data_IF_187450744624
#
_entry.id   IF_187450744624
#
_cell.length_a   1.000
_cell.length_b   1.000
_cell.length_c   1.000
_cell.angle_alpha   90.00
_cell.angle_beta   90.00
_cell.angle_gamma   90.00
#
_symmetry.space_group_name_H-M   'P 1'
#
loop_
_entity.id
_entity.type
_entity.pdbx_description
1 polymer ?
#
# COMPACT_ATOMS: atom_id res chain seq x y z
N UNK A 1 -60.03 4.91 -24.53
CA UNK A 1 -60.20 4.02 -23.46
C UNK A 1 -58.83 4.19 -22.90
N UNK A 2 -58.34 5.02 -22.01
CA UNK A 2 -58.31 5.07 -20.64
C UNK A 2 -56.22 4.74 -19.90
N UNK A 3 -55.64 5.70 -20.09
CA UNK A 3 -55.32 6.94 -18.73
C UNK A 3 -54.86 5.89 -17.64
N UNK A 4 -53.60 6.54 -17.03
CA UNK A 4 -53.42 6.44 -15.79
C UNK A 4 -51.75 5.52 -15.37
N UNK A 5 -50.71 6.21 -14.92
CA UNK A 5 -50.76 7.36 -14.09
C UNK A 5 -48.95 7.83 -13.58
N UNK A 6 -48.59 9.00 -14.28
CA UNK A 6 -46.93 9.41 -13.20
C UNK A 6 -47.20 9.54 -11.63
N UNK A 7 -46.16 8.91 -11.22
CA UNK A 7 -45.78 9.21 -9.51
C UNK A 7 -44.65 9.97 -9.70
N UNK A 8 -44.69 11.56 -9.70
CA UNK A 8 -43.90 12.44 -9.61
C UNK A 8 -43.69 13.08 -7.52
N UNK A 9 -42.54 12.76 -7.05
CA UNK A 9 -42.38 13.44 -5.81
C UNK A 9 -41.31 14.84 -5.60
N UNK A 10 -41.97 15.86 -5.42
CA UNK A 10 -42.03 17.01 -4.66
C UNK A 10 -40.35 17.28 -4.73
N UNK A 11 -39.04 18.01 -5.27
CA UNK A 11 -39.22 19.77 -5.17
C UNK A 11 -38.96 20.14 -3.27
N UNK A 12 -37.65 20.78 -3.00
CA UNK A 12 -37.53 21.94 -2.18
C UNK A 12 -36.13 22.83 -2.62
N UNK A 13 -36.52 23.86 -3.68
CA UNK A 13 -35.35 25.10 -3.53
C UNK A 13 -35.57 26.01 -2.25
N UNK A 14 -34.37 25.92 -1.78
CA UNK A 14 -34.29 27.37 -0.61
C UNK A 14 -33.23 28.33 -1.46
N UNK A 15 -33.45 29.53 -0.70
CA UNK A 15 -33.20 30.35 -1.47
C UNK A 15 -31.41 31.15 -1.44
N UNK A 16 -30.84 32.34 -1.47
CA UNK A 16 -29.67 32.69 -1.79
C UNK A 16 -29.50 33.76 -1.17
N UNK A 17 -29.60 34.29 0.33
CA UNK A 17 -29.38 35.91 0.73
C UNK A 17 -27.84 36.02 1.29
N UNK A 18 -28.23 37.43 1.30
CA UNK A 18 -26.23 38.27 1.23
C UNK A 18 -25.68 38.36 2.89
N UNK A 19 -24.77 38.65 3.17
CA UNK A 19 -24.48 39.88 4.09
C UNK A 19 -24.22 39.65 5.63
N UNK A 20 -23.11 39.92 6.00
CA UNK A 20 -22.38 40.50 6.96
C UNK A 20 -21.27 40.26 7.37
N UNK A 21 -20.11 41.12 7.66
CA UNK A 21 -18.94 41.37 8.11
C UNK A 21 -19.50 41.70 9.48
N UNK A 22 -18.15 40.88 10.62
CA UNK A 22 -17.60 41.62 11.66
C UNK A 22 -16.12 40.91 12.16
N UNK A 23 -14.97 41.68 11.75
CA UNK A 23 -14.35 42.52 13.34
C UNK A 23 -14.32 42.16 14.73
N UNK A 24 -12.99 41.71 14.88
CA UNK A 24 -11.34 42.28 15.10
C UNK A 24 -10.45 41.12 15.20
N UNK A 25 -9.52 42.32 14.58
CA UNK A 25 -7.71 42.30 15.58
C UNK A 25 -7.54 42.24 17.02
N UNK A 26 -6.19 41.43 16.61
CA UNK A 26 -4.98 41.09 17.72
C UNK A 26 -4.16 41.21 16.75
N UNK A 27 -3.36 42.59 17.33
CA UNK A 27 -1.85 42.96 16.45
C UNK A 27 -0.70 41.98 17.15
N UNK A 28 0.95 41.98 16.51
CA UNK A 28 2.10 42.39 16.94
C UNK A 28 2.28 40.51 17.65
N UNK A 29 3.04 40.11 17.36
CA UNK A 29 4.69 40.35 17.52
C UNK A 29 6.13 39.81 16.82
N UNK A 30 6.55 40.63 16.14
CA UNK A 30 7.68 40.56 15.68
C UNK A 30 8.71 39.30 15.21
N UNK A 31 8.86 38.39 13.89
CA UNK A 31 10.01 38.16 13.85
C UNK A 31 10.18 37.67 12.42
N UNK A 32 10.90 38.52 11.28
CA UNK A 32 11.91 38.48 10.17
C UNK A 32 10.60 37.64 9.10
N UNK A 33 10.69 38.69 7.96
CA UNK A 33 10.28 37.49 6.43
C UNK A 33 11.27 37.55 5.73
N UNK A 34 11.97 36.40 6.42
CA UNK A 34 13.28 35.48 5.85
C UNK A 34 12.31 34.89 4.39
N UNK A 35 12.30 36.28 3.11
CA UNK A 35 12.51 36.22 1.80
C UNK A 35 13.28 35.28 1.37
N UNK A 36 12.23 34.14 0.94
CA UNK A 36 12.42 32.77 -0.04
C UNK A 36 12.55 32.90 -1.49
N UNK A 37 13.90 33.93 -1.46
CA UNK A 37 14.40 34.16 -2.79
C UNK A 37 13.82 32.51 -3.73
N UNK A 38 13.63 33.13 -5.07
CA UNK A 38 13.09 31.91 -5.98
C UNK A 38 14.82 30.75 -6.42
N UNK A 39 14.07 29.73 -5.56
CA UNK A 39 14.45 28.55 -5.41
C UNK A 39 15.00 27.98 -6.51
N UNK A 40 16.23 27.81 -6.76
CA UNK A 40 16.94 27.54 -8.42
C UNK A 40 16.10 25.73 -7.92
N UNK A 41 14.96 25.40 -8.87
CA UNK A 41 14.74 23.96 -8.95
C UNK A 41 15.50 23.33 -9.66
N UNK A 42 16.54 22.10 -8.68
CA UNK A 42 16.87 21.40 -9.30
C UNK A 42 16.27 20.85 -10.51
N UNK A 43 17.11 20.57 -12.15
CA UNK A 43 16.34 19.88 -12.83
C UNK A 43 16.19 18.33 -12.13
N UNK A 44 14.60 18.24 -13.18
CA UNK A 44 13.76 16.88 -12.69
C UNK A 44 14.46 16.07 -13.71
N UNK A 45 15.23 14.87 -13.00
CA UNK A 45 15.55 13.76 -13.38
C UNK A 45 15.07 13.18 -14.23
N UNK A 46 15.48 12.70 -15.24
CA UNK A 46 14.64 12.06 -16.01
C UNK A 46 14.63 10.88 -15.57
N UNK A 47 13.36 9.81 -15.59
CA UNK A 47 13.51 8.73 -14.40
C UNK A 47 13.78 7.55 -16.06
N UNK A 48 14.96 7.42 -16.01
CA UNK A 48 15.17 5.88 -16.38
C UNK A 48 14.65 4.92 -16.72
N UNK A 49 13.90 4.60 -17.84
CA UNK A 49 13.37 3.72 -18.35
C UNK A 49 13.70 2.22 -17.24
N UNK A 50 12.71 1.35 -16.58
CA UNK A 50 13.29 0.20 -16.37
C UNK A 50 13.43 -0.81 -17.21
N UNK A 51 14.93 -1.05 -17.46
CA UNK A 51 14.94 -2.61 -18.33
C UNK A 51 13.76 -3.33 -17.90
N UNK A 52 13.39 -4.51 -19.04
CA UNK A 52 12.92 -5.72 -19.11
C UNK A 52 13.34 -6.64 -17.93
N UNK A 53 14.49 -6.89 -17.71
CA UNK A 53 15.24 -7.89 -16.85
C UNK A 53 14.66 -7.07 -15.81
N UNK A 54 14.78 -5.79 -15.23
CA UNK A 54 14.35 -5.60 -14.01
C UNK A 54 12.94 -5.63 -13.44
N UNK A 55 11.90 -6.24 -14.56
CA UNK A 55 10.64 -6.42 -14.13
C UNK A 55 10.37 -7.60 -13.36
N UNK A 56 11.10 -8.76 -13.50
CA UNK A 56 11.02 -10.16 -13.27
C UNK A 56 12.15 -10.31 -11.68
N UNK A 57 12.01 -9.91 -10.78
CA UNK A 57 13.10 -9.63 -9.71
C UNK A 57 11.70 -10.93 -8.79
N UNK A 58 13.23 -11.78 -8.40
CA UNK A 58 12.77 -12.59 -7.20
C UNK A 58 13.85 -12.02 -6.09
N UNK A 59 13.22 -11.80 -4.50
CA UNK A 59 13.83 -11.67 -3.88
C UNK A 59 13.31 -12.17 -2.55
N UNK A 60 14.07 -12.35 -1.50
CA UNK A 60 14.00 -12.62 0.10
C UNK A 60 13.80 -11.36 1.19
N UNK A 61 12.95 -11.21 1.79
CA UNK A 61 12.80 -10.41 2.63
C UNK A 61 12.42 -10.51 3.88
N UNK A 62 13.23 -9.45 5.05
CA UNK A 62 12.01 -10.04 6.52
C UNK A 62 11.44 -9.71 6.82
N UNK A 63 10.32 -9.57 6.58
CA UNK A 63 8.74 -8.79 7.45
C UNK A 63 9.07 -8.33 8.74
N UNK A 64 9.15 -7.18 9.03
CA UNK A 64 8.76 -6.94 10.62
C UNK A 64 7.32 -6.74 10.87
N UNK A 65 6.18 -7.69 11.17
CA UNK A 65 4.80 -7.67 11.43
C UNK A 65 5.15 -6.76 12.78
N UNK A 66 5.16 -7.43 13.90
CA UNK A 66 5.02 -7.16 14.76
C UNK A 66 5.07 -4.68 14.84
N UNK A 67 5.73 -4.82 14.86
CA UNK A 67 5.80 -2.98 14.14
C UNK A 67 4.75 -2.90 13.54
N UNK A 68 3.81 -3.29 12.59
CA UNK A 68 2.66 -3.00 11.55
C UNK A 68 1.38 -3.54 12.40
N UNK A 69 1.21 -4.43 12.95
CA UNK A 69 -0.02 -4.57 13.90
C UNK A 69 -0.03 -4.01 15.28
N UNK A 70 1.17 -3.25 15.58
CA UNK A 70 1.37 -2.54 17.20
C UNK A 70 -0.31 -1.60 17.21
N UNK A 71 -0.52 -1.82 18.51
CA UNK A 71 -2.27 -1.09 18.70
C UNK A 71 -3.28 -1.56 18.20
N UNK A 72 -2.89 -2.64 17.05
CA UNK A 72 -4.32 -3.60 16.51
C UNK A 72 -5.34 -4.55 17.38
N UNK A 73 -5.97 -4.58 17.77
CA UNK A 73 -7.12 -5.33 18.92
C UNK A 73 -6.92 -6.77 18.34
N UNK A 74 -7.18 -7.15 19.84
CA UNK A 74 -6.63 -8.73 19.11
C UNK A 74 -7.24 -9.82 18.48
N UNK A 75 -8.73 -9.67 18.06
CA UNK A 75 -9.33 -10.27 17.18
C UNK A 75 -8.96 -9.91 15.42
N UNK A 76 -8.19 -8.74 15.71
CA UNK A 76 -7.91 -8.37 14.35
C UNK A 76 -6.47 -8.27 13.74
N UNK A 77 -5.78 -9.02 14.53
CA UNK A 77 -4.17 -9.06 14.41
C UNK A 77 -3.39 -10.03 13.85
N UNK A 78 -4.35 -11.14 13.20
CA UNK A 78 -3.96 -11.93 12.10
C UNK A 78 -4.45 -11.25 10.76
N UNK A 79 -5.64 -11.17 10.94
CA UNK A 79 -6.29 -10.50 9.51
C UNK A 79 -5.57 -9.57 8.49
N UNK A 80 -4.94 -8.53 9.69
CA UNK A 80 -4.49 -7.27 9.39
C UNK A 80 -2.83 -7.73 9.12
N UNK A 81 -2.51 -8.54 9.53
CA UNK A 81 -0.82 -8.89 9.30
C UNK A 81 -0.80 -9.19 7.70
N UNK A 82 -1.59 -10.01 7.47
CA UNK A 82 -2.09 -10.66 6.27
C UNK A 82 -2.07 -9.38 5.14
N UNK A 83 -3.04 -8.13 5.47
CA UNK A 83 -3.30 -7.15 4.75
C UNK A 83 -1.74 -6.26 4.61
N UNK A 84 -1.45 -6.17 5.32
CA UNK A 84 0.26 -5.38 5.80
C UNK A 84 1.04 -6.32 5.22
N UNK A 85 1.56 -7.69 4.92
CA UNK A 85 2.41 -8.31 3.71
C UNK A 85 1.58 -8.00 2.19
N UNK A 86 0.46 -7.84 1.91
CA UNK A 86 -0.06 -7.81 0.37
C UNK A 86 0.45 -6.30 0.62
N UNK A 87 0.08 -5.06 1.56
CA UNK A 87 0.86 -3.43 0.89
C UNK A 87 2.56 -3.69 0.91
N UNK A 88 3.04 -4.51 2.10
CA UNK A 88 4.52 -4.70 1.73
C UNK A 88 4.75 -5.49 -0.16
N UNK A 89 3.98 -6.29 -0.04
CA UNK A 89 4.67 -7.06 -1.61
C UNK A 89 4.50 -5.76 -2.60
N UNK A 90 3.05 -5.19 -2.61
CA UNK A 90 2.76 -4.42 -3.19
C UNK A 90 3.61 -2.64 -3.80
N UNK A 91 4.16 -2.45 -2.39
CA UNK A 91 5.26 -1.63 -2.44
C UNK A 91 6.65 -1.59 -2.78
N UNK A 92 7.18 -2.96 -2.47
CA UNK A 92 8.59 -3.74 -2.36
C UNK A 92 8.82 -3.98 -4.29
N UNK A 93 7.80 -4.33 -5.22
CA UNK A 93 7.59 -5.09 -6.34
C UNK A 93 7.07 -3.84 -7.15
N UNK A 94 5.73 -2.84 -6.77
CA UNK A 94 5.25 -2.03 -7.45
C UNK A 94 3.67 -2.75 -8.32
N UNK A 95 3.34 -3.90 -8.15
CA UNK A 95 2.84 -4.44 -8.83
C UNK A 95 1.01 -4.45 -7.94
N UNK A 96 0.09 -4.48 -8.21
CA UNK A 96 -1.12 -4.35 -7.68
C UNK A 96 -1.63 -5.92 -7.34
N UNK A 97 -1.34 -6.55 -8.45
CA UNK A 97 -1.83 -8.22 -8.18
C UNK A 97 -0.90 -8.61 -7.36
N UNK A 98 -1.47 -9.28 -6.20
CA UNK A 98 -0.04 -10.05 -4.83
C UNK A 98 -1.09 -10.99 -4.46
N UNK A 99 -0.38 -12.40 -4.95
CA UNK A 99 -1.10 -13.13 -4.56
C UNK A 99 0.21 -14.12 -2.92
N UNK A 100 -0.93 -14.01 -2.30
CA UNK A 100 -0.52 -14.42 -0.87
C UNK A 100 -0.65 -16.31 -1.08
N UNK A 101 0.59 -17.12 -1.05
CA UNK A 101 0.59 -18.17 -0.73
C UNK A 101 -0.15 -19.32 0.32
N UNK A 102 -0.58 -19.97 0.25
CA UNK A 102 -1.17 -20.73 1.52
C UNK A 102 -0.30 -21.65 2.54
N UNK A 103 0.72 -21.72 2.56
CA UNK A 103 1.90 -21.89 3.45
C UNK A 103 2.29 -20.70 4.19
N UNK A 104 2.44 -19.23 3.89
CA UNK A 104 2.51 -18.36 4.42
C UNK A 104 1.22 -17.64 5.38
N UNK A 105 -0.07 -18.37 4.48
CA UNK A 105 -1.16 -18.06 5.35
C UNK A 105 -0.53 -19.00 6.21
N UNK A 106 -0.71 -19.83 6.44
CA UNK A 106 -0.58 -20.88 7.50
C UNK A 106 0.48 -20.41 8.49
N UNK A 107 1.47 -20.48 8.12
CA UNK A 107 2.94 -19.53 9.04
C UNK A 107 2.36 -18.62 9.75
N UNK A 108 1.42 -17.43 9.88
CA UNK A 108 1.01 -16.56 9.71
C UNK A 108 -0.28 -16.94 10.83
N UNK A 109 -0.91 -17.37 10.67
CA UNK A 109 -2.07 -18.49 11.21
C UNK A 109 -1.48 -19.38 12.33
N UNK A 110 -0.09 -19.60 12.28
CA UNK A 110 0.07 -20.92 13.55
C UNK A 110 -0.32 -20.99 14.99
N UNK A 111 -0.11 -19.23 15.67
CA UNK A 111 -0.51 -19.53 16.88
C UNK A 111 -1.74 -18.82 16.93
N UNK A 112 -2.88 -18.87 15.90
CA UNK A 112 -3.97 -18.33 16.14
C UNK A 112 -4.12 -16.60 15.73
N UNK A 113 -5.07 -16.62 15.99
CA UNK A 113 -5.77 -14.81 15.76
C UNK A 113 -4.86 -13.52 16.54
N UNK A 114 -4.74 -14.06 17.65
CA UNK A 114 -3.94 -12.76 18.77
C UNK A 114 -1.95 -12.78 18.29
N UNK A 115 -1.61 -14.03 18.67
CA UNK A 115 -0.07 -14.41 18.42
C UNK A 115 0.68 -14.16 17.60
N UNK A 116 0.59 -13.27 16.35
CA UNK A 116 1.22 -13.47 14.77
C UNK A 116 2.64 -13.28 15.03
N UNK A 117 3.70 -14.67 14.84
CA UNK A 117 4.83 -13.97 14.40
C UNK A 117 5.35 -12.35 14.37
N UNK A 118 6.54 -12.60 15.18
CA UNK A 118 6.92 -11.03 14.95
C UNK A 118 7.47 -11.02 13.97
N UNK A 119 8.70 -11.53 13.53
CA UNK A 119 9.36 -11.43 12.10
C UNK A 119 8.58 -12.57 11.17
N UNK A 120 8.39 -12.47 9.61
CA UNK A 120 8.59 -13.30 9.06
C UNK A 120 9.76 -13.25 7.61
N UNK A 121 10.32 -14.55 7.35
CA UNK A 121 10.62 -14.55 6.11
C UNK A 121 10.33 -14.86 4.82
N UNK A 122 10.01 -14.04 3.53
CA UNK A 122 9.19 -13.86 2.80
C UNK A 122 9.79 -14.34 1.35
N UNK A 123 9.73 -14.83 0.60
CA UNK A 123 10.22 -14.89 -0.97
C UNK A 123 9.11 -14.41 -2.33
N UNK A 124 9.57 -13.27 -2.22
CA UNK A 124 8.31 -12.43 -3.06
C UNK A 124 9.02 -12.77 -4.47
N UNK A 125 8.32 -13.23 -5.40
CA UNK A 125 8.58 -13.22 -6.86
C UNK A 125 7.47 -12.76 -8.07
N UNK A 126 8.05 -11.88 -8.43
CA UNK A 126 7.91 -10.85 -9.62
C UNK A 126 7.83 -11.87 -10.54
N UNK A 127 6.52 -12.42 -11.26
CA UNK A 127 6.22 -13.05 -12.48
C UNK A 127 5.05 -12.68 -13.79
N UNK A 128 5.57 -12.68 -14.79
CA UNK A 128 4.95 -12.66 -16.21
C UNK A 128 3.42 -13.39 -16.09
N UNK A 129 2.12 -12.49 -16.06
CA UNK A 129 0.40 -13.14 -16.36
C UNK A 129 0.51 -13.44 -16.91
N UNK A 130 0.19 -14.95 -17.63
CA UNK A 130 0.16 -15.71 -19.05
C UNK A 130 -1.46 -15.58 -19.15
N UNK A 131 -2.20 -15.51 -18.27
CA UNK A 131 -3.38 -14.72 -18.95
C UNK A 131 -3.87 -13.57 -19.14
N UNK A 132 -3.96 -13.49 -20.54
CA UNK A 132 -4.52 -12.08 -21.41
C UNK A 132 -5.36 -11.08 -21.14
N UNK A 133 -6.56 -11.94 -20.22
CA UNK A 133 -7.78 -11.41 -20.04
C UNK A 133 -7.04 -10.33 -18.36
N UNK A 134 -6.28 -10.98 -17.91
CA UNK A 134 -5.82 -9.23 -16.67
C UNK A 134 -5.08 -8.43 -16.97
N UNK A 135 -5.62 -7.14 -16.63
CA UNK A 135 -5.40 -5.66 -17.05
C UNK A 135 -3.57 -5.69 -16.05
N UNK A 136 -3.18 -7.06 -15.62
CA UNK A 136 -1.60 -6.64 -14.66
C UNK A 136 -1.00 -7.52 -15.69
N UNK A 137 0.01 -7.59 -16.20
CA UNK A 137 0.88 -8.16 -17.15
C UNK A 137 2.12 -8.87 -16.32
N UNK A 138 1.83 -8.30 -15.02
CA UNK A 138 2.73 -8.75 -14.02
C UNK A 138 2.48 -8.98 -12.80
N UNK A 139 2.47 -10.03 -11.83
CA UNK A 139 1.69 -10.84 -10.53
C UNK A 139 3.07 -11.09 -9.35
N UNK A 140 2.95 -10.54 -8.17
CA UNK A 140 4.07 -10.94 -7.52
C UNK A 140 2.72 -11.72 -6.68
N UNK A 141 3.81 -13.28 -6.36
CA UNK A 141 4.02 -14.85 -5.43
C UNK A 141 4.31 -14.31 -4.39
N UNK A 142 3.69 -14.79 -3.13
CA UNK A 142 4.40 -14.02 -1.89
C UNK A 142 4.13 -15.86 -1.50
N UNK A 143 5.77 -16.52 -1.08
CA UNK A 143 5.94 -17.58 -0.66
C UNK A 143 6.42 -17.53 0.81
N UNK A 144 6.51 -18.37 1.76
CA UNK A 144 6.94 -18.57 3.35
C UNK A 144 8.43 -18.99 2.90
N UNK A 145 9.09 -18.52 3.66
CA UNK A 145 11.07 -19.44 3.52
C UNK A 145 10.63 -19.82 5.08
N UNK A 146 11.24 -20.91 5.41
CA UNK A 146 11.11 -21.92 6.93
C UNK A 146 12.37 -21.14 7.35
N UNK A 147 12.82 -20.11 8.54
CA UNK A 147 14.02 -19.97 8.86
C UNK A 147 13.86 -20.48 10.70
N UNK A 148 15.18 -20.83 10.81
CA UNK A 148 15.43 -21.36 12.02
C UNK A 148 15.57 -19.84 13.24
N UNK A 149 16.39 -19.28 12.91
CA UNK A 149 16.72 -17.75 13.49
C UNK A 149 16.67 -16.41 12.25
N UNK A 150 16.65 -15.55 13.07
CA UNK A 150 15.69 -13.85 12.00
C UNK A 150 17.22 -13.29 12.47
N UNK A 151 18.44 -13.75 12.78
CA UNK A 151 19.96 -12.52 13.26
C UNK A 151 20.94 -12.40 11.85
N UNK A 152 20.99 -11.27 11.53
CA UNK A 152 21.94 -11.19 10.41
C UNK A 152 21.34 -11.24 9.19
N UNK A 153 20.36 -11.50 8.99
CA UNK A 153 19.30 -11.43 7.67
C UNK A 153 19.51 -10.41 6.53
N UNK A 154 19.65 -10.28 6.01
CA UNK A 154 19.73 -9.09 4.72
C UNK A 154 18.62 -9.47 3.84
N UNK A 155 18.27 -8.20 3.03
CA UNK A 155 17.67 -9.01 1.84
C UNK A 155 18.88 -9.19 1.07
N UNK A 156 18.01 -10.49 0.66
CA UNK A 156 18.70 -11.38 -0.43
C UNK A 156 18.00 -11.26 -2.00
N UNK A 157 18.93 -10.81 -3.03
CA UNK A 157 18.53 -10.46 -4.39
C UNK A 157 18.38 -11.99 -4.70
N UNK A 158 17.59 -12.78 -5.21
CA UNK A 158 17.84 -14.40 -5.64
C UNK A 158 17.93 -13.72 -7.52
N UNK A 159 19.43 -14.14 -8.31
CA UNK A 159 19.82 -14.23 -9.33
C UNK A 159 18.93 -15.34 -9.92
N UNK A 160 17.59 -15.45 -10.91
CA UNK A 160 17.54 -16.26 -11.71
C UNK A 160 18.74 -16.78 -12.91
N UNK A 161 19.31 -17.93 -12.30
CA UNK A 161 19.91 -18.43 -13.43
C UNK A 161 18.81 -18.98 -14.35
N UNK A 162 18.95 -18.43 -15.46
CA UNK A 162 18.12 -18.38 -16.70
C UNK A 162 19.32 -19.74 -17.07
N UNK A 163 18.91 -21.17 -17.39
CA UNK A 163 19.52 -21.54 -18.99
C UNK A 163 18.66 -20.57 -20.01
#
# INVERSE_FOLDING_TARGET
>A
MEQGAKRSKKVRAVTRTSMSTKVALCLRLSRWPFQLGPGRMAPAKKKKSRSAINEVVTREYTINIHKRIHGVGFKKRAPRALKKNRKFAMKEMGTPDVRVDTRLNKAVWAKGIRNVPYRIRVHLSGNRNEDEDSPNKLYTRVTYVPVTTFKNLQTVMWMRTNC
#
